data_IF_730545982374
#
_entry.id   IF_730545982374
#
_cell.length_a   1.000
_cell.length_b   1.000
_cell.length_c   1.000
_cell.angle_alpha   90.00
_cell.angle_beta   90.00
_cell.angle_gamma   90.00
#
_symmetry.space_group_name_H-M   'P 1'
#
loop_
_entity.id
_entity.type
_entity.pdbx_description
1 polymer ?
#
# COMPACT_ATOMS: atom_id res chain seq x y z
N UNK A 1 -6.73 0.81 15.54
CA UNK A 1 -7.02 0.93 14.18
C UNK A 1 -5.91 0.04 13.34
N UNK A 2 -6.52 -0.59 12.40
CA UNK A 2 -5.15 -1.93 12.16
C UNK A 2 -5.97 -1.15 10.57
N UNK A 3 -3.99 -1.36 10.04
CA UNK A 3 -4.55 -0.39 8.65
C UNK A 3 -4.10 -1.04 7.40
N UNK A 4 -4.03 -1.84 6.33
CA UNK A 4 -3.47 -2.42 5.52
C UNK A 4 -3.26 -1.38 4.11
N UNK A 5 -2.37 -1.27 3.79
CA UNK A 5 -1.80 -0.39 2.81
C UNK A 5 -1.47 -1.04 1.29
N UNK A 6 -1.87 -0.58 0.24
CA UNK A 6 -2.35 -1.41 -0.51
C UNK A 6 -1.41 -0.08 -2.22
N UNK A 7 -0.68 -0.68 -2.53
CA UNK A 7 -0.09 -0.66 -3.95
C UNK A 7 -0.52 -1.68 -5.07
N UNK A 8 -1.85 -1.19 -5.54
CA UNK A 8 -2.29 -1.80 -6.68
C UNK A 8 -1.63 -2.02 -8.23
N UNK A 9 -1.60 -3.28 -8.21
CA UNK A 9 -1.20 -3.10 -9.89
C UNK A 9 -1.85 -4.40 -10.71
N UNK A 10 -1.89 -4.45 -11.96
CA UNK A 10 -2.63 -5.13 -12.89
C UNK A 10 -1.92 -6.61 -13.00
N UNK A 11 -0.58 -6.84 -12.36
CA UNK A 11 -0.34 -8.66 -11.98
C UNK A 11 0.33 -8.01 -10.64
N UNK A 12 0.40 -7.44 -10.13
CA UNK A 12 0.84 -7.68 -8.58
C UNK A 12 0.03 -6.47 -7.92
N UNK A 13 0.02 -6.79 -6.76
CA UNK A 13 -0.56 -6.15 -5.12
C UNK A 13 0.55 -5.73 -4.33
N UNK A 14 0.89 -4.70 -3.77
CA UNK A 14 1.73 -4.81 -3.17
C UNK A 14 0.71 -4.62 -1.56
N UNK A 15 1.48 -4.80 -0.59
CA UNK A 15 0.90 -4.28 0.74
C UNK A 15 1.61 -4.36 1.73
N UNK A 16 1.35 -3.91 3.15
CA UNK A 16 1.45 -3.30 4.14
C UNK A 16 0.49 -3.20 5.41
N UNK A 17 0.91 -3.58 6.57
CA UNK A 17 -0.05 -3.05 7.51
C UNK A 17 0.93 -2.40 8.53
N UNK A 18 0.16 -1.53 9.26
CA UNK A 18 0.25 -0.87 10.51
C UNK A 18 -0.83 -0.20 11.53
N UNK A 19 -0.28 -0.10 12.58
CA UNK A 19 -1.24 0.62 13.40
C UNK A 19 -1.19 1.62 13.90
N UNK A 20 -1.68 2.11 15.28
CA UNK A 20 -1.59 3.86 15.96
C UNK A 20 -0.12 4.02 16.51
N UNK A 21 0.38 2.64 16.69
CA UNK A 21 1.80 2.66 16.78
C UNK A 21 2.54 3.88 15.44
N UNK A 22 2.08 3.81 14.52
CA UNK A 22 2.76 4.42 13.17
C UNK A 22 3.94 4.16 12.75
N UNK A 23 4.15 2.84 12.58
CA UNK A 23 5.17 2.29 12.03
C UNK A 23 4.09 0.83 10.52
N UNK A 24 4.80 1.36 9.23
CA UNK A 24 4.36 0.90 8.51
C UNK A 24 5.89 -0.74 8.20
N UNK A 25 4.80 -2.12 7.91
CA UNK A 25 5.60 -3.20 8.02
C UNK A 25 5.28 -3.72 6.41
N UNK A 26 6.36 -4.05 5.51
CA UNK A 26 6.25 -4.53 4.01
C UNK A 26 4.93 -5.85 4.55
N UNK A 27 4.22 -6.63 3.52
CA UNK A 27 4.10 -7.70 3.72
C UNK A 27 4.45 -8.35 2.69
N UNK A 28 4.38 -9.34 2.34
CA UNK A 28 4.83 -10.54 1.15
C UNK A 28 3.73 -10.06 0.12
N UNK A 29 3.89 -9.34 -1.20
CA UNK A 29 3.08 -9.00 -2.63
C UNK A 29 2.20 -10.41 -3.03
N UNK A 30 0.97 -9.90 -3.78
CA UNK A 30 -0.14 -11.21 -4.14
C UNK A 30 0.38 -11.08 -5.62
N UNK A 31 1.65 -11.99 -5.83
CA UNK A 31 2.11 -11.97 -7.16
C UNK A 31 1.42 -13.49 -8.00
N UNK A 32 0.10 -13.78 -7.64
CA UNK A 32 -0.07 -15.06 -8.36
C UNK A 32 -0.76 -14.45 -9.31
N UNK A 33 -0.41 -15.15 -10.97
CA UNK A 33 -0.87 -15.12 -12.09
C UNK A 33 -2.93 -14.71 -11.88
N UNK A 34 -3.18 -15.54 -11.20
CA UNK A 34 -4.50 -15.14 -11.53
C UNK A 34 -5.27 -14.13 -10.40
N UNK A 35 -6.13 -13.30 -11.38
CA UNK A 35 -6.33 -12.14 -9.98
C UNK A 35 -7.57 -12.35 -9.05
N UNK A 36 -7.92 -13.79 -9.60
CA UNK A 36 -9.13 -14.38 -8.63
C UNK A 36 -8.16 -14.33 -7.20
N UNK A 37 -7.32 -15.46 -7.64
CA UNK A 37 -6.43 -15.86 -6.31
C UNK A 37 -6.17 -14.75 -5.72
N UNK A 38 -5.32 -13.53 -5.87
CA UNK A 38 -5.06 -12.47 -5.71
C UNK A 38 -6.36 -11.78 -4.79
N UNK A 39 -6.97 -11.73 -5.16
CA UNK A 39 -8.60 -11.02 -4.40
C UNK A 39 -8.67 -12.00 -3.51
N UNK A 40 -8.63 -13.30 -3.27
CA UNK A 40 -8.85 -14.64 -1.90
C UNK A 40 -7.62 -13.71 -1.30
N UNK A 41 -6.34 -13.95 -1.49
CA UNK A 41 -5.91 -13.69 -0.44
C UNK A 41 -5.60 -12.29 0.20
N UNK A 42 -6.32 -11.35 -0.70
CA UNK A 42 -5.89 -10.06 0.04
C UNK A 42 -7.31 -10.24 1.13
N UNK A 43 -8.51 -10.92 1.12
CA UNK A 43 -9.59 -10.95 1.41
C UNK A 43 -9.42 -11.75 2.98
N UNK A 44 -8.59 -12.78 2.72
CA UNK A 44 -7.48 -13.56 3.86
C UNK A 44 -6.46 -12.47 4.78
N UNK A 45 -6.17 -11.58 3.92
CA UNK A 45 -4.81 -11.52 4.86
C UNK A 45 -5.63 -10.03 5.53
N UNK A 46 -7.08 -9.17 4.93
CA UNK A 46 -7.55 -8.10 5.62
C UNK A 46 -8.13 -9.17 6.95
N UNK A 47 -8.75 -10.05 6.33
CA UNK A 47 -9.66 -10.79 8.08
C UNK A 47 -8.85 -11.21 9.06
N UNK A 48 -7.26 -11.78 8.63
CA UNK A 48 -6.80 -12.72 9.64
C UNK A 48 -5.87 -11.95 10.53
N UNK A 49 -5.88 -10.56 9.96
CA UNK A 49 -5.24 -9.32 10.79
C UNK A 49 -5.75 -8.67 10.91
N UNK A 50 -7.55 -8.60 11.44
CA UNK A 50 -9.04 -7.50 11.66
C UNK A 50 -8.43 -6.39 11.24
N UNK A 51 -8.11 -5.83 10.16
CA UNK A 51 -7.65 -4.80 9.69
C UNK A 51 -9.66 -3.96 9.27
N UNK A 52 -9.33 -2.76 9.72
CA UNK A 52 -10.13 -1.90 10.25
C UNK A 52 -10.51 -0.46 9.19
N UNK A 53 -9.08 -0.54 8.31
CA UNK A 53 -9.00 0.39 7.79
C UNK A 53 -7.89 0.03 5.95
N UNK A 54 -8.63 0.57 5.09
CA UNK A 54 -7.63 0.48 4.19
C UNK A 54 -6.91 1.27 3.19
N UNK A 55 -5.69 1.32 2.73
CA UNK A 55 -4.77 2.88 3.05
C UNK A 55 -4.18 2.23 1.36
N UNK A 56 -4.62 2.76 0.02
CA UNK A 56 -4.55 2.68 -1.37
C UNK A 56 -4.03 3.90 -1.76
N UNK A 57 -2.76 3.19 -2.37
CA UNK A 57 -2.36 4.28 -3.19
C UNK A 57 -3.08 4.74 -4.38
N UNK A 58 -2.93 6.34 -4.79
CA UNK A 58 -3.48 6.91 -5.97
C UNK A 58 -2.56 7.39 -6.95
N UNK A 59 -2.36 7.31 -7.88
CA UNK A 59 -1.21 7.68 -9.05
C UNK A 59 -1.75 8.68 -9.99
N UNK A 60 -1.71 9.61 -8.90
CA UNK A 60 -2.23 11.30 -9.55
C UNK A 60 -0.65 11.84 -10.97
N UNK A 61 -1.38 12.37 -11.92
CA UNK A 61 -0.42 12.65 -13.09
C UNK A 61 0.36 14.06 -12.11
N UNK A 62 1.36 14.22 -12.89
CA UNK A 62 2.11 15.81 -12.16
C UNK A 62 1.76 16.17 -12.39
N UNK A 63 0.29 17.37 -13.20
CA UNK A 63 -0.12 17.83 -13.48
C UNK A 63 -1.32 17.97 -12.63
N UNK A 64 -2.11 16.66 -11.86
CA UNK A 64 -2.74 16.58 -11.13
C UNK A 64 -4.00 16.04 -11.20
N UNK A 65 -4.12 15.80 -12.87
CA UNK A 65 -5.16 15.05 -13.37
C UNK A 65 -5.37 13.92 -13.67
N UNK A 66 -6.62 12.99 -13.62
CA UNK A 66 -6.80 11.61 -13.73
C UNK A 66 -6.28 10.72 -14.87
N UNK A 67 -5.24 9.98 -14.31
CA UNK A 67 -4.78 9.39 -16.05
C UNK A 67 -5.79 7.87 -15.53
N UNK A 68 -4.94 7.31 -17.03
CA UNK A 68 -5.72 5.39 -17.07
C UNK A 68 -5.61 4.65 -15.77
N UNK A 69 -4.68 4.42 -15.12
CA UNK A 69 -3.85 3.92 -14.15
C UNK A 69 -4.76 4.79 -13.09
N UNK A 70 -5.41 5.73 -12.85
CA UNK A 70 -6.32 5.96 -11.40
C UNK A 70 -7.17 5.57 -11.85
N UNK A 71 -7.90 5.61 -13.07
CA UNK A 71 -9.19 4.93 -13.41
C UNK A 71 -9.40 3.26 -12.76
N UNK A 72 -8.21 2.77 -13.26
CA UNK A 72 -8.26 1.24 -12.64
C UNK A 72 -7.89 1.18 -11.24
N UNK A 73 -7.53 2.23 -10.55
CA UNK A 73 -7.53 2.07 -8.89
C UNK A 73 -8.69 3.00 -8.46
N UNK A 74 -9.51 3.37 -8.87
CA UNK A 74 -11.29 3.81 -8.76
C UNK A 74 -12.08 2.53 -8.71
N UNK A 75 -11.86 1.70 -10.13
CA UNK A 75 -12.27 0.36 -9.83
C UNK A 75 -12.08 -0.60 -8.63
N UNK A 76 -10.68 -0.26 -8.22
CA UNK A 76 -10.52 -1.57 -7.05
C UNK A 76 -10.69 -0.79 -5.54
N UNK A 77 -11.22 0.35 -5.92
CA UNK A 77 -11.73 0.77 -4.48
C UNK A 77 -12.61 0.65 -4.12
N UNK A 78 -13.34 1.10 -5.56
CA UNK A 78 -15.23 0.82 -5.17
C UNK A 78 -15.27 -0.58 -5.15
N UNK A 79 -14.11 -1.33 -5.39
CA UNK A 79 -14.44 -3.32 -4.67
C UNK A 79 -13.90 -3.62 -3.80
N UNK A 80 -13.21 -2.97 -3.00
CA UNK A 80 -13.25 -3.04 -1.89
C UNK A 80 -13.83 -2.61 -1.20
N UNK A 81 -14.41 -1.54 -1.47
CA UNK A 81 -15.84 -0.54 -0.01
C UNK A 81 -16.89 -1.80 -0.31
N UNK A 82 -17.04 -2.45 -1.43
CA UNK A 82 -18.64 -3.06 -1.71
C UNK A 82 -18.31 -4.28 -0.86
N UNK A 83 -16.89 -5.18 -1.46
CA UNK A 83 -16.82 -6.56 -0.60
C UNK A 83 -16.46 -5.96 0.93
N UNK A 84 -16.07 -5.76 1.55
CA UNK A 84 -14.98 -5.48 2.92
C UNK A 84 -15.96 -4.22 3.34
N UNK A 85 -16.13 -3.29 2.73
CA UNK A 85 -17.11 -2.30 4.05
C UNK A 85 -16.32 -1.69 5.06
N UNK A 86 -15.41 -1.89 4.55
CA UNK A 86 -14.08 -1.04 5.14
C UNK A 86 -13.80 0.16 4.49
N UNK A 87 -13.66 1.34 5.43
CA UNK A 87 -13.01 2.59 4.66
C UNK A 87 -11.75 2.82 3.78
N UNK A 88 -11.89 3.41 2.72
CA UNK A 88 -10.72 3.09 1.50
C UNK A 88 -9.50 4.75 1.74
N UNK A 89 -8.57 5.04 2.36
CA UNK A 89 -7.94 6.34 2.22
C UNK A 89 -7.02 6.30 1.17
N UNK A 90 -7.29 7.38 0.13
CA UNK A 90 -6.64 7.44 -0.69
C UNK A 90 -5.20 8.26 -0.45
N UNK A 91 -3.66 8.00 -0.95
CA UNK A 91 -2.70 8.28 -0.20
C UNK A 91 -2.27 8.51 -1.91
N UNK A 92 -1.20 9.72 -2.37
CA UNK A 92 -0.52 10.12 -3.79
C UNK A 92 0.57 8.87 -3.06
N UNK A 93 0.66 8.16 -4.38
CA UNK A 93 1.55 7.23 -4.70
C UNK A 93 3.09 7.56 -5.27
N UNK A 94 2.48 8.89 -6.15
CA UNK A 94 3.45 9.04 -7.46
C UNK A 94 4.94 10.01 -6.50
N UNK A 95 5.42 10.11 -5.21
CA UNK A 95 6.52 10.63 -4.64
C UNK A 95 6.85 9.66 -3.97
N UNK A 96 6.19 8.43 -3.48
CA UNK A 96 6.22 7.20 -2.57
C UNK A 96 6.89 6.35 -3.69
N UNK A 97 6.50 5.96 -5.20
CA UNK A 97 7.12 4.95 -5.54
C UNK A 97 8.79 5.49 -6.42
N UNK A 98 8.70 6.98 -6.31
CA UNK A 98 10.11 6.92 -6.86
C UNK A 98 11.25 6.98 -5.53
N UNK A 99 10.34 6.99 -4.38
CA UNK A 99 11.02 6.64 -2.94
C UNK A 99 11.89 5.28 -2.71
N UNK A 100 10.69 4.36 -3.08
CA UNK A 100 10.95 3.17 -3.13
C UNK A 100 11.47 2.44 -4.03
N UNK A 101 12.04 2.94 -5.30
CA UNK A 101 12.92 2.74 -6.38
C UNK A 101 14.59 2.91 -5.68
N UNK A 102 14.59 4.13 -4.85
CA UNK A 102 15.54 4.78 -4.49
C UNK A 102 16.38 4.44 -3.23
N UNK A 103 15.49 3.93 -2.11
CA UNK A 103 15.73 3.65 -1.16
C UNK A 103 16.24 1.59 -1.26
N UNK A 104 16.09 1.22 -2.29
CA UNK A 104 16.24 -0.12 -2.72
C UNK A 104 18.12 -0.19 -2.92
N UNK A 105 18.69 -0.83 -2.16
CA UNK A 105 20.23 -0.78 -2.95
C UNK A 105 20.26 -2.15 -3.67
N UNK A 106 20.64 -1.61 -5.03
CA UNK A 106 21.13 -2.39 -6.25
C UNK A 106 21.93 -3.66 -5.68
N UNK A 107 22.78 -4.20 -4.55
CA UNK A 107 22.46 -5.42 -4.43
C UNK A 107 21.76 -6.50 -3.60
N UNK A 108 20.88 -5.52 -3.02
CA UNK A 108 19.40 -6.36 -2.52
C UNK A 108 18.29 -6.53 -3.38
N UNK A 109 18.28 -6.28 -4.56
CA UNK A 109 16.98 -6.39 -5.23
C UNK A 109 17.04 -7.24 -5.67
N UNK A 110 17.60 -8.61 -6.14
CA UNK A 110 17.69 -9.73 -6.21
C UNK A 110 16.50 -10.55 -5.58
N UNK A 111 17.23 -10.88 -4.33
CA UNK A 111 16.60 -11.21 -2.71
C UNK A 111 15.40 -10.73 -2.44
N UNK A 112 14.98 -8.92 -2.40
CA UNK A 112 14.15 -8.60 -2.31
C UNK A 112 12.70 -8.99 -3.88
N UNK A 113 13.42 -8.92 -4.67
CA UNK A 113 12.14 -9.29 -5.38
C UNK A 113 11.89 -10.47 -5.41
N UNK A 114 12.55 -11.55 -5.28
CA UNK A 114 12.59 -13.32 -4.97
C UNK A 114 10.93 -12.99 -4.24
N UNK A 115 11.41 -12.56 -2.88
CA UNK A 115 10.75 -12.63 -1.87
C UNK A 115 9.58 -12.02 -2.01
N UNK A 116 9.01 -10.46 -3.22
CA UNK A 116 8.16 -10.10 -3.36
C UNK A 116 8.07 -9.35 -2.53
N UNK A 117 9.44 -9.01 -1.23
CA UNK A 117 8.91 -7.64 -0.54
C UNK A 117 9.36 -6.17 -1.68
N UNK A 118 9.88 -6.31 -3.07
CA UNK A 118 10.37 -5.41 -3.57
C UNK A 118 9.31 -4.27 -3.78
N UNK A 119 8.20 -5.25 -4.15
CA UNK A 119 6.51 -4.83 -4.95
C UNK A 119 6.13 -4.48 -3.39
N UNK A 120 6.24 -4.91 -2.28
CA UNK A 120 5.60 -4.04 -0.83
C UNK A 120 6.15 -2.99 -0.77
N UNK A 121 7.36 -2.66 -1.18
CA UNK A 121 7.91 -1.06 -0.61
C UNK A 121 7.28 0.21 -0.56
N UNK A 122 6.47 0.10 -2.08
CA UNK A 122 5.68 0.87 -2.10
C UNK A 122 4.44 1.57 -1.32
N UNK A 123 3.97 -0.08 -1.28
CA UNK A 123 2.62 -0.38 -0.44
C UNK A 123 3.50 0.02 1.62
N UNK A 124 4.34 0.07 1.40
CA UNK A 124 4.64 0.28 3.11
C UNK A 124 4.70 1.87 3.09
N UNK A 125 5.73 2.52 1.99
CA UNK A 125 5.58 4.24 2.11
C UNK A 125 4.32 4.65 1.77
N UNK A 126 3.37 4.15 1.08
CA UNK A 126 2.18 4.79 0.89
C UNK A 126 1.57 4.78 2.43
N UNK A 127 1.39 3.43 3.14
CA UNK A 127 1.09 3.27 4.45
C UNK A 127 1.39 4.13 5.46
N UNK A 128 3.09 4.26 5.41
CA UNK A 128 3.88 5.40 6.08
C UNK A 128 3.31 7.19 6.60
N UNK A 129 3.42 7.09 4.69
CA UNK A 129 2.45 8.36 4.90
C UNK A 129 1.15 9.02 5.21
N UNK A 130 0.48 7.96 5.20
CA UNK A 130 -0.79 8.07 6.14
C UNK A 130 -0.69 8.01 7.24
N UNK A 131 -0.22 7.31 7.92
CA UNK A 131 0.33 6.74 9.30
C UNK A 131 0.97 8.14 9.90
N UNK A 132 1.50 8.27 9.43
CA UNK A 132 2.60 10.11 9.50
C UNK A 132 2.07 11.39 9.68
N UNK A 133 0.51 11.03 8.88
CA UNK A 133 -0.21 12.03 9.07
C UNK A 133 -1.48 11.62 10.05
N UNK A 134 -1.64 10.66 10.29
CA UNK A 134 -2.65 10.15 11.13
C UNK A 134 -2.21 9.98 12.36
N UNK A 135 -1.06 10.08 12.95
CA UNK A 135 -0.59 9.57 14.19
C UNK A 135 1.17 10.21 13.88
N UNK A 136 0.89 11.56 13.97
CA UNK A 136 2.06 12.65 13.62
C UNK A 136 3.28 11.89 15.22
N UNK A 137 4.49 11.67 14.49
CA UNK A 137 5.50 11.86 15.53
C UNK A 137 5.37 12.79 16.76
N UNK A 138 5.81 12.44 17.70
CA UNK A 138 5.59 13.38 18.48
C UNK A 138 7.15 14.34 18.67
N UNK A 139 6.83 15.56 18.34
CA UNK A 139 7.44 16.92 18.10
C UNK A 139 8.76 16.80 19.23
N UNK A 140 10.10 16.63 18.36
CA UNK A 140 11.42 16.73 19.04
C UNK A 140 11.39 17.75 20.41
N UNK A 141 11.90 17.25 21.59
CA UNK A 141 12.12 17.74 22.38
C UNK A 141 13.07 18.91 22.19
N UNK A 142 13.20 20.28 22.63
CA UNK A 142 14.20 21.30 21.79
C UNK A 142 14.56 21.49 23.52
N UNK A 143 13.96 21.29 24.69
CA UNK A 143 14.88 21.58 26.00
C UNK A 143 16.08 20.91 26.30
#
# INVERSE_FOLDING_TARGET
MRCLGIDYGTKRVGLAHGDEIGVATPLPALIDADPTVRWTKLGEAIKARRITDLVLGYPYNMDGSVGFKAKEVDAFAAKLKAAFGLPVHLVDETLTSSEAESSIAKKDRRGVRDSGLVDSRAACLILQDYLDQKFPPPAPNLE
#
